data_IF_999168205742
#
_entry.id   IF_999168205742
#
_cell.length_a   1.000
_cell.length_b   1.000
_cell.length_c   1.000
_cell.angle_alpha   90.00
_cell.angle_beta   90.00
_cell.angle_gamma   90.00
#
_symmetry.space_group_name_H-M   'P 1'
#
loop_
_entity.id
_entity.type
_entity.pdbx_description
1 polymer ?
#
# COMPACT_ATOMS: atom_id res chain seq x y z
N UNK A 1 -9.26 7.39 -1.14
CA UNK A 1 -7.31 7.85 -2.10
C UNK A 1 -8.00 8.74 -3.38
N UNK A 2 -9.36 8.98 -3.51
CA UNK A 2 -10.07 9.67 -5.33
C UNK A 2 -9.79 11.15 -4.75
N UNK A 3 -9.46 11.72 -3.38
CA UNK A 3 -8.93 13.25 -2.84
C UNK A 3 -7.52 13.23 -3.54
N UNK A 4 -6.78 12.43 -3.18
CA UNK A 4 -5.27 12.59 -3.84
C UNK A 4 -5.14 12.38 -4.69
N UNK A 5 -5.65 11.58 -6.07
CA UNK A 5 -5.74 11.82 -7.48
C UNK A 5 -6.07 13.19 -7.86
N UNK A 6 -7.10 13.65 -7.26
CA UNK A 6 -7.66 14.85 -7.43
C UNK A 6 -6.62 16.16 -6.93
N UNK A 7 -6.24 16.35 -6.63
CA UNK A 7 -5.51 16.98 -5.68
C UNK A 7 -3.92 16.88 -6.97
N UNK A 8 -3.95 15.77 -7.79
CA UNK A 8 -2.78 15.57 -8.37
C UNK A 8 -2.90 16.42 -9.89
N UNK A 9 -4.21 15.71 -10.11
CA UNK A 9 -4.69 16.64 -11.57
C UNK A 9 -4.71 17.97 -11.42
N UNK A 10 -5.11 18.61 -10.29
CA UNK A 10 -5.38 20.07 -10.29
C UNK A 10 -3.97 20.87 -10.05
N UNK A 11 -2.41 19.92 -10.36
CA UNK A 11 -1.01 20.08 -10.11
C UNK A 11 -1.02 20.47 -11.88
N UNK A 12 -1.60 19.35 -12.32
CA UNK A 12 -1.04 19.50 -14.22
C UNK A 12 -1.17 20.70 -15.10
N UNK A 13 -0.68 20.83 -15.47
CA UNK A 13 -0.74 22.22 -16.04
C UNK A 13 -1.77 21.82 -17.24
N UNK A 14 -2.74 22.97 -17.45
CA UNK A 14 -4.12 23.25 -18.48
C UNK A 14 -3.22 22.76 -20.03
N UNK A 15 -2.22 23.72 -20.58
CA UNK A 15 -1.46 23.98 -21.04
C UNK A 15 -1.12 22.27 -21.94
N UNK A 16 -0.80 21.45 -21.43
CA UNK A 16 -0.57 19.89 -21.64
C UNK A 16 -1.82 19.38 -22.60
N UNK A 17 -2.98 19.59 -22.23
CA UNK A 17 -4.64 19.58 -22.85
C UNK A 17 -4.84 20.37 -23.83
N UNK A 18 -4.26 21.30 -23.61
CA UNK A 18 -4.49 22.40 -24.67
C UNK A 18 -3.42 22.09 -25.84
N UNK A 19 -2.06 21.79 -25.92
CA UNK A 19 -1.50 21.04 -26.79
C UNK A 19 -1.53 20.04 -27.64
N UNK A 20 -1.92 19.30 -26.61
CA UNK A 20 -3.14 17.95 -27.41
C UNK A 20 -4.47 18.36 -28.18
N UNK A 21 -5.21 19.16 -28.00
CA UNK A 21 -6.35 19.74 -28.84
C UNK A 21 -5.65 20.10 -30.14
N UNK A 22 -4.79 21.19 -29.89
CA UNK A 22 -3.90 21.36 -30.97
C UNK A 22 -3.86 20.37 -32.24
N UNK A 23 -3.20 19.69 -31.52
CA UNK A 23 -2.34 18.82 -32.36
C UNK A 23 -3.59 17.72 -32.89
N UNK A 24 -4.98 17.48 -32.30
CA UNK A 24 -5.71 17.16 -32.87
C UNK A 24 -6.43 15.92 -32.25
N UNK A 25 -5.84 15.92 -30.91
CA UNK A 25 -6.08 14.43 -29.83
C UNK A 25 -7.48 14.78 -29.34
N UNK A 26 -8.27 13.79 -29.58
CA UNK A 26 -9.77 13.54 -28.81
C UNK A 26 -9.44 13.37 -27.20
N UNK A 27 -10.07 14.14 -26.34
CA UNK A 27 -10.14 13.88 -24.83
C UNK A 27 -9.83 12.59 -24.26
N UNK A 28 -10.59 11.32 -25.15
CA UNK A 28 -9.93 9.88 -24.37
C UNK A 28 -8.63 9.64 -24.74
N UNK A 29 -7.68 10.20 -25.84
CA UNK A 29 -6.24 9.75 -26.39
C UNK A 29 -5.64 10.48 -25.44
N UNK A 30 -5.85 11.92 -25.36
CA UNK A 30 -4.94 12.79 -24.15
C UNK A 30 -4.88 12.48 -23.06
N UNK A 31 -6.39 11.77 -22.38
CA UNK A 31 -6.02 11.53 -21.17
C UNK A 31 -5.54 9.98 -20.78
N UNK A 32 -5.57 8.87 -21.91
CA UNK A 32 -4.44 7.22 -21.57
C UNK A 32 -3.39 8.10 -22.19
N UNK A 33 -2.92 8.80 -23.06
CA UNK A 33 -1.32 8.48 -23.57
C UNK A 33 -0.63 9.70 -23.01
N UNK A 34 -1.21 10.67 -22.47
CA UNK A 34 -0.69 11.97 -21.69
C UNK A 34 -0.86 12.29 -20.12
N UNK A 35 -2.24 12.08 -19.97
CA UNK A 35 -2.60 12.61 -18.03
C UNK A 35 -2.31 10.87 -17.36
N UNK A 36 -2.55 10.14 -17.74
CA UNK A 36 -2.44 8.65 -16.99
C UNK A 36 -1.07 7.96 -17.24
N UNK A 37 0.01 8.31 -17.87
CA UNK A 37 0.89 8.06 -17.80
C UNK A 37 1.93 9.15 -17.14
N UNK A 38 1.98 10.21 -16.68
CA UNK A 38 1.96 11.31 -15.90
C UNK A 38 1.69 11.50 -15.04
N UNK A 39 0.47 10.51 -14.20
CA UNK A 39 -0.05 10.54 -12.66
C UNK A 39 0.30 9.50 -12.18
N UNK A 40 1.35 8.46 -13.04
CA UNK A 40 1.95 6.96 -13.01
C UNK A 40 2.61 7.20 -10.80
N UNK A 41 3.00 8.54 -10.69
CA UNK A 41 4.00 8.17 -9.72
C UNK A 41 3.03 8.56 -8.41
N UNK A 42 2.00 9.69 -8.53
CA UNK A 42 0.90 9.17 -7.59
C UNK A 42 -0.25 8.19 -7.60
N UNK A 43 -0.44 7.69 -8.74
CA UNK A 43 -1.18 5.89 -8.90
C UNK A 43 -0.40 5.16 -7.85
N UNK A 44 1.50 4.59 -8.01
CA UNK A 44 2.19 4.36 -6.82
C UNK A 44 2.06 5.26 -5.22
N UNK A 45 2.20 6.03 -5.07
CA UNK A 45 1.60 6.51 -4.27
C UNK A 45 0.59 5.75 -3.40
N UNK A 46 -0.77 6.04 -4.53
CA UNK A 46 -2.04 5.49 -3.75
C UNK A 46 -2.26 3.87 -3.64
N UNK A 47 -1.15 3.10 -4.71
CA UNK A 47 -1.39 1.75 -4.40
C UNK A 47 -0.56 1.56 -3.45
N UNK A 48 0.66 2.11 -2.69
CA UNK A 48 1.16 1.64 -1.78
C UNK A 48 0.14 1.92 -0.45
N UNK A 49 -0.47 3.03 -0.25
CA UNK A 49 -1.37 3.40 0.84
C UNK A 49 -2.73 2.27 0.81
N UNK A 50 -3.16 1.90 -0.15
CA UNK A 50 -4.42 0.92 -0.14
C UNK A 50 -3.93 -0.50 0.23
N UNK A 51 -2.39 -0.57 -0.46
CA UNK A 51 -1.96 -2.15 -0.07
C UNK A 51 -1.46 -2.12 1.40
N UNK A 52 -0.61 -1.24 2.15
CA UNK A 52 -0.77 -1.12 2.98
C UNK A 52 -1.97 -1.06 3.92
N UNK A 53 -3.13 -0.06 3.82
CA UNK A 53 -4.31 -0.40 4.42
C UNK A 53 -4.60 -2.38 4.46
N UNK A 54 -4.91 -2.25 3.22
CA UNK A 54 -5.80 -3.72 3.20
C UNK A 54 -4.74 -4.96 3.71
N UNK A 55 -3.70 -4.50 3.44
CA UNK A 55 -2.19 -5.96 4.27
C UNK A 55 -2.63 -5.71 5.92
N UNK A 56 -2.91 -4.65 6.42
CA UNK A 56 -3.04 -4.61 7.99
C UNK A 56 -4.02 -4.73 8.40
N UNK A 57 -5.10 -5.11 7.63
CA UNK A 57 -6.89 -4.91 7.74
C UNK A 57 -7.37 -6.13 8.39
N UNK A 58 -7.57 -6.24 10.03
CA UNK A 58 -7.79 -7.38 10.74
C UNK A 58 -9.58 -7.20 11.01
N UNK A 59 -9.73 -5.94 10.73
CA UNK A 59 -11.43 -5.85 11.28
C UNK A 59 -12.15 -6.57 9.84
N UNK A 60 -12.49 -6.33 8.76
CA UNK A 60 -12.97 -7.21 7.63
C UNK A 60 -12.31 -8.69 7.67
N UNK A 61 -11.01 -9.29 7.90
CA UNK A 61 -10.68 -10.09 8.00
C UNK A 61 -11.47 -11.13 8.62
N UNK A 62 -11.54 -10.51 10.58
CA UNK A 62 -12.38 -11.44 11.23
C UNK A 62 -13.90 -11.48 11.34
N UNK A 63 -14.70 -10.27 10.12
CA UNK A 63 -15.86 -10.01 9.68
C UNK A 63 -16.33 -11.26 8.77
N UNK A 64 -15.47 -11.22 8.09
CA UNK A 64 -16.05 -12.07 7.56
C UNK A 64 -15.51 -13.57 7.27
N UNK A 65 -14.26 -13.85 7.91
CA UNK A 65 -13.53 -14.95 8.16
C UNK A 65 -13.26 -15.76 9.43
N UNK A 66 -14.69 -16.05 9.65
CA UNK A 66 -14.62 -16.49 11.39
C UNK A 66 -14.60 -17.68 11.70
N UNK A 67 -14.52 -18.84 9.80
CA UNK A 67 -14.63 -20.03 10.54
C UNK A 67 -13.37 -20.39 9.63
N UNK A 68 -12.61 -20.66 10.34
CA UNK A 68 -11.34 -21.93 9.95
C UNK A 68 -10.50 -21.58 8.93
N UNK A 69 -10.39 -20.49 8.24
CA UNK A 69 -9.25 -19.88 7.48
C UNK A 69 -7.90 -19.15 8.27
N UNK A 70 -7.11 -20.26 8.49
CA UNK A 70 -6.02 -20.01 9.02
C UNK A 70 -4.78 -19.06 8.60
N UNK A 71 -5.13 -19.06 7.25
CA UNK A 71 -3.99 -18.19 6.50
C UNK A 71 -3.61 -17.17 6.19
N UNK A 72 -4.79 -16.00 6.49
CA UNK A 72 -4.62 -14.81 6.40
C UNK A 72 -3.55 -14.04 7.07
N UNK A 73 -2.82 -13.36 7.10
CA UNK A 73 -1.25 -12.95 7.98
C UNK A 73 -2.34 -11.82 8.96
N UNK A 74 -3.16 -11.29 9.42
CA UNK A 74 -3.27 -10.90 10.68
C UNK A 74 -3.99 -11.27 11.51
N UNK A 75 -4.28 -12.59 11.23
CA UNK A 75 -4.64 -13.33 12.19
C UNK A 75 -3.12 -14.35 13.40
N UNK A 76 -2.05 -14.19 12.30
CA UNK A 76 -1.17 -14.81 12.61
C UNK A 76 -0.08 -13.90 14.19
N UNK A 77 -0.93 -12.75 14.48
CA UNK A 77 -0.41 -12.50 15.55
C UNK A 77 -0.66 -13.05 16.73
N UNK A 78 -1.18 -14.41 16.73
CA UNK A 78 -1.81 -14.99 17.47
C UNK A 78 -0.96 -16.20 17.33
N UNK A 79 -0.60 -16.42 18.01
CA UNK A 79 0.27 -18.14 18.15
C UNK A 79 -0.47 -18.69 17.46
N UNK A 80 0.47 -19.67 16.19
CA UNK A 80 -0.38 -20.71 15.26
C UNK A 80 -0.57 -21.85 15.85
N UNK A 81 -1.66 -22.58 15.51
CA UNK A 81 -2.23 -23.45 16.46
C UNK A 81 -1.26 -24.76 16.48
N UNK A 82 0.04 -24.93 15.42
CA UNK A 82 0.87 -25.41 15.38
C UNK A 82 2.08 -26.20 16.59
N UNK A 83 2.13 -24.31 16.49
CA UNK A 83 3.48 -23.89 17.44
C UNK A 83 2.76 -23.56 18.73
N UNK A 84 1.58 -23.73 19.38
CA UNK A 84 1.17 -23.76 20.79
C UNK A 84 1.92 -24.54 22.26
N UNK A 85 2.26 -24.17 22.71
CA UNK A 85 2.82 -24.91 24.14
C UNK A 85 2.20 -24.74 25.16
N UNK A 86 2.04 -26.08 25.64
CA UNK A 86 1.14 -26.01 27.59
C UNK A 86 0.99 -24.86 27.54
N UNK A 87 0.35 -23.96 28.42
CA UNK A 87 0.03 -22.35 29.39
C UNK A 87 0.69 -23.47 30.88
N UNK A 88 0.65 -24.22 30.95
CA UNK A 88 1.25 -25.28 31.92
C UNK A 88 2.74 -25.12 31.95
N UNK A 89 3.77 -24.85 31.02
CA UNK A 89 4.81 -24.34 31.05
C UNK A 89 5.97 -23.56 31.14
N UNK A 90 6.37 -23.70 32.16
CA UNK A 90 6.94 -22.39 32.90
C UNK A 90 7.77 -21.12 31.99
N UNK A 91 8.08 -21.40 31.03
CA UNK A 91 8.21 -20.14 30.33
C UNK A 91 7.63 -19.82 28.58
N UNK A 92 5.97 -19.89 29.43
CA UNK A 92 4.98 -20.06 28.67
C UNK A 92 4.98 -18.49 27.65
N UNK A 93 5.25 -17.75 28.80
CA UNK A 93 4.96 -16.48 28.54
C UNK A 93 6.11 -16.02 27.79
N UNK A 94 7.09 -16.37 27.95
CA UNK A 94 8.03 -16.12 26.33
C UNK A 94 8.04 -16.29 25.62
N UNK A 95 7.89 -17.69 25.40
CA UNK A 95 7.72 -18.31 24.37
C UNK A 95 6.46 -17.77 23.74
N UNK A 96 5.45 -17.17 23.87
CA UNK A 96 4.38 -16.80 23.22
C UNK A 96 4.87 -15.50 23.18
N UNK A 97 5.20 -14.64 24.03
CA UNK A 97 6.16 -13.28 23.47
C UNK A 97 6.99 -13.57 21.92
N UNK A 98 7.92 -14.18 22.05
CA UNK A 98 9.02 -14.63 21.15
C UNK A 98 8.24 -14.40 19.72
N UNK A 99 7.59 -15.78 19.73
CA UNK A 99 6.16 -16.38 18.32
C UNK A 99 5.44 -15.10 17.95
N UNK A 100 4.97 -14.25 19.08
CA UNK A 100 4.28 -13.34 18.39
C UNK A 100 4.83 -12.08 17.95
N UNK A 101 6.02 -11.46 18.47
CA UNK A 101 7.13 -10.49 17.62
C UNK A 101 7.51 -11.28 16.16
N UNK A 102 7.94 -11.97 16.35
CA UNK A 102 8.77 -13.09 15.16
C UNK A 102 7.85 -13.04 14.10
N UNK A 103 6.00 -12.86 14.46
CA UNK A 103 5.49 -12.91 13.58
C UNK A 103 4.83 -11.36 13.64
N UNK A 104 4.78 -10.45 13.88
CA UNK A 104 4.68 -9.13 13.90
C UNK A 104 5.73 -8.84 13.06
N UNK A 105 6.93 -9.16 12.85
CA UNK A 105 7.83 -8.54 11.69
C UNK A 105 8.21 -9.22 10.72
N UNK A 106 7.51 -10.54 10.53
CA UNK A 106 7.06 -11.39 9.05
C UNK A 106 5.66 -10.58 8.43
N UNK A 107 4.27 -9.83 9.28
CA UNK A 107 3.53 -8.87 8.93
C UNK A 107 3.94 -8.04 8.14
N UNK A 108 5.24 -7.09 8.55
CA UNK A 108 5.59 -5.80 8.26
C UNK A 108 6.89 -5.73 7.02
N UNK A 109 7.81 -7.11 7.19
CA UNK A 109 8.28 -7.31 5.81
C UNK A 109 8.15 -6.88 4.50
N UNK A 110 6.69 -7.63 4.05
CA UNK A 110 6.45 -7.42 2.52
C UNK A 110 6.13 -6.19 2.02
N UNK A 111 5.55 -4.72 3.56
CA UNK A 111 5.36 -3.84 3.63
C UNK A 111 6.98 -2.84 3.19
N UNK A 112 8.04 -3.56 4.07
CA UNK A 112 9.38 -2.89 3.72
C UNK A 112 9.83 -2.95 2.61
N UNK A 113 9.26 -4.18 1.81
CA UNK A 113 10.20 -4.78 0.42
C UNK A 113 9.41 -3.82 -0.42
N UNK A 114 8.15 -3.91 -0.40
CA UNK A 114 7.17 -3.15 -1.18
C UNK A 114 7.45 -1.36 -1.47
N UNK A 115 7.65 -0.74 -0.16
CA UNK A 115 8.26 0.18 0.12
C UNK A 115 9.63 0.72 -0.33
N UNK A 116 10.90 -0.09 -0.21
CA UNK A 116 12.04 -0.34 -0.96
C UNK A 116 11.89 0.17 -2.46
N UNK A 117 10.64 -0.51 -3.10
CA UNK A 117 10.90 -0.56 -4.68
C UNK A 117 10.11 0.57 -5.47
N UNK A 118 8.95 1.47 -4.21
CA UNK A 118 8.46 2.05 -4.43
C UNK A 118 9.47 3.86 -4.59
N UNK A 119 9.99 3.66 -3.02
CA UNK A 119 10.80 4.96 -2.75
C UNK A 119 11.22 5.60 -4.30
N UNK A 120 11.77 5.26 -5.13
CA UNK A 120 12.54 5.64 -6.11
C UNK A 120 11.34 6.06 -6.96
N UNK A 121 10.19 6.28 -6.92
CA UNK A 121 9.14 6.87 -7.82
C UNK A 121 8.71 7.90 -6.30
N UNK A 122 8.50 7.54 -5.51
CA UNK A 122 8.34 8.73 -4.51
C UNK A 122 9.04 9.99 -4.90
N UNK A 123 10.77 10.18 -5.07
CA UNK A 123 11.38 10.80 -5.16
C UNK A 123 11.58 11.67 -5.72
N UNK A 124 11.19 10.56 -7.20
CA UNK A 124 10.73 11.45 -8.67
C UNK A 124 9.62 12.63 -8.56
N UNK A 125 8.35 11.75 -7.86
CA UNK A 125 7.78 12.61 -7.68
C UNK A 125 7.59 13.58 -7.01
N UNK A 126 8.10 13.74 -5.91
CA UNK A 126 8.52 15.20 -4.97
C UNK A 126 9.24 15.95 -5.78
N UNK A 127 10.11 15.96 -6.67
CA UNK A 127 11.05 16.73 -7.50
C UNK A 127 10.52 17.54 -8.14
N UNK A 128 9.65 16.80 -8.97
CA UNK A 128 8.82 17.93 -9.85
C UNK A 128 7.40 18.35 -9.45
N UNK A 129 7.26 18.14 -8.04
CA UNK A 129 6.29 18.88 -7.32
C UNK A 129 6.60 20.18 -7.19
N UNK A 130 7.92 20.71 -7.16
CA UNK A 130 8.20 21.94 -6.54
C UNK A 130 8.14 21.99 -5.09
N UNK A 131 8.07 21.25 -4.57
CA UNK A 131 8.13 21.27 -2.75
C UNK A 131 9.48 21.77 -2.20
N UNK A 132 10.76 21.92 -2.97
CA UNK A 132 12.09 22.19 -2.66
C UNK A 132 12.47 23.11 -3.11
N UNK A 133 12.05 24.35 -2.69
CA UNK A 133 12.39 25.58 -2.39
C UNK A 133 12.50 26.11 -1.38
#
# INVERSE_FOLDING_TARGET
>A
YIFMMRQFFKGVPDELEEAAYVDGSGVFKTYVRIILPLSVPMMITVFLFSFAWQWTDTFYTNLFFNENVTWLLPNIISVPKGLGVDPTFSAYNLYKSAVTNTCGLLIILPLIILYCFAQRYLIQGIERSGIVG
#
